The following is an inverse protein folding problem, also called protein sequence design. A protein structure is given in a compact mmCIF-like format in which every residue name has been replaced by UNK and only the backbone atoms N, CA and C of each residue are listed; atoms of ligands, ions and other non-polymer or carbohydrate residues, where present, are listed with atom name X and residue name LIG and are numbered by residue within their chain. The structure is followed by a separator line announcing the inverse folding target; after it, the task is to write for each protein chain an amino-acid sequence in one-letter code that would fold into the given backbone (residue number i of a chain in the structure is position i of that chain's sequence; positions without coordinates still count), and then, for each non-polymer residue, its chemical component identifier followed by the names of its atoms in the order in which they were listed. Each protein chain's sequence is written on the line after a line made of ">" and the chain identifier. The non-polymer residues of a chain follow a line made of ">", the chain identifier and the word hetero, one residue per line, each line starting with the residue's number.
data_IF_693328092855
#
_entry.id   IF_693328092855
#
_cell.length_a   1.000
_cell.length_b   1.000
_cell.length_c   1.000
_cell.angle_alpha   90.00
_cell.angle_beta   90.00
_cell.angle_gamma   90.00
#
_symmetry.space_group_name_H-M   'P 1'
#
loop_
_entity.id
_entity.type
_entity.pdbx_description
1 polymer ?
#
# COMPACT_ATOMS: atom_id res chain seq x y z
N UNK A 1 2.31 -17.63 -24.40
CA UNK A 1 1.87 -16.30 -25.51
C UNK A 1 2.03 -15.08 -24.22
N UNK A 2 2.22 -13.72 -24.89
CA UNK A 2 2.19 -13.18 -24.14
C UNK A 2 1.31 -12.31 -24.69
N UNK A 3 -0.41 -11.73 -23.55
CA UNK A 3 -1.34 -10.52 -24.22
C UNK A 3 -0.48 -9.23 -23.45
N UNK A 4 -0.80 -8.90 -24.80
CA UNK A 4 0.01 -7.29 -24.22
C UNK A 4 -1.31 -6.27 -24.21
N UNK A 5 -1.54 -5.75 -23.19
CA UNK A 5 -2.56 -5.20 -22.33
C UNK A 5 -2.09 -3.53 -22.89
N UNK A 6 -3.01 -2.25 -24.17
CA UNK A 6 -2.49 -0.97 -23.86
C UNK A 6 -3.01 -0.36 -23.01
N UNK A 7 -2.74 0.61 -22.90
CA UNK A 7 -3.12 1.72 -21.97
C UNK A 7 -4.47 1.78 -21.64
N UNK A 8 -5.66 1.89 -22.56
CA UNK A 8 -7.30 2.11 -22.03
C UNK A 8 -7.29 0.48 -21.82
N UNK A 9 -7.06 -0.60 -22.00
CA UNK A 9 -7.60 -2.17 -22.30
C UNK A 9 -6.67 -2.49 -20.27
N UNK A 10 -5.97 -2.10 -20.18
CA UNK A 10 -4.70 -1.64 -18.62
C UNK A 10 -6.09 -1.37 -17.98
N UNK A 11 -6.48 0.05 -18.17
CA UNK A 11 -7.47 1.05 -17.42
C UNK A 11 -8.48 0.23 -17.10
N UNK A 12 -9.19 0.01 -18.38
CA UNK A 12 -10.76 -0.81 -17.99
C UNK A 12 -10.66 -2.31 -17.33
N UNK A 13 -9.31 -2.89 -17.47
CA UNK A 13 -9.37 -3.72 -16.54
C UNK A 13 -9.28 -3.64 -15.13
N UNK A 14 -8.76 -2.81 -14.80
CA UNK A 14 -8.49 -2.06 -13.09
C UNK A 14 -9.87 -1.41 -12.68
N UNK A 15 -10.66 -0.51 -13.52
CA UNK A 15 -12.19 -0.09 -13.23
C UNK A 15 -12.87 -1.32 -13.33
N UNK A 16 -12.73 -2.81 -13.67
CA UNK A 16 -13.48 -4.06 -14.17
C UNK A 16 -13.45 -4.70 -12.14
N UNK A 17 -11.83 -4.69 -12.24
CA UNK A 17 -11.75 -5.44 -10.98
C UNK A 17 -11.66 -4.43 -10.11
N UNK A 18 -12.29 -3.78 -9.98
CA UNK A 18 -12.34 -2.63 -8.62
C UNK A 18 -13.68 -2.83 -8.55
N UNK A 19 -14.75 -2.70 -9.49
CA UNK A 19 -16.01 -2.85 -9.53
C UNK A 19 -16.56 -4.33 -9.09
N UNK A 20 -16.02 -5.07 -9.21
CA UNK A 20 -15.94 -6.63 -8.23
C UNK A 20 -15.69 -6.99 -7.29
N UNK A 21 -14.52 -5.95 -7.09
CA UNK A 21 -14.30 -5.56 -5.28
C UNK A 21 -14.98 -4.97 -4.20
N UNK A 22 -15.71 -4.03 -4.97
CA UNK A 22 -17.11 -3.77 -4.61
C UNK A 22 -18.41 -4.35 -4.34
N UNK A 23 -18.48 -4.75 -5.23
CA UNK A 23 -19.48 -5.73 -4.86
C UNK A 23 -19.50 -6.64 -4.40
N UNK A 24 -18.08 -7.47 -4.14
CA UNK A 24 -17.55 -8.70 -2.95
C UNK A 24 -17.84 -8.31 -1.50
N UNK A 25 -17.42 -7.10 -1.64
CA UNK A 25 -17.38 -6.26 -0.09
C UNK A 25 -18.72 -6.26 0.42
N UNK A 26 -19.85 -5.47 -0.77
CA UNK A 26 -20.99 -5.57 -0.52
C UNK A 26 -21.98 -6.72 -0.16
N UNK A 27 -21.88 -7.79 -0.48
CA UNK A 27 -22.25 -9.28 0.05
C UNK A 27 -21.06 -9.68 1.01
N UNK A 28 -20.08 -9.02 1.76
CA UNK A 28 -19.35 -9.90 2.57
C UNK A 28 -19.25 -9.04 3.65
N UNK A 29 -19.84 -9.23 4.51
CA UNK A 29 -20.16 -8.40 6.42
C UNK A 29 -18.48 -8.49 6.91
N UNK A 30 -17.89 -9.15 7.14
CA UNK A 30 -16.74 -9.46 7.19
C UNK A 30 -15.52 -8.09 6.57
N UNK A 31 -15.68 -8.20 5.56
CA UNK A 31 -14.90 -6.80 4.61
C UNK A 31 -15.54 -6.16 4.86
N UNK A 32 -16.58 -5.79 4.91
CA UNK A 32 -17.37 -4.22 5.49
C UNK A 32 -16.88 -3.73 7.09
N UNK A 33 -16.62 -4.94 7.73
CA UNK A 33 -17.09 -5.05 9.27
C UNK A 33 -15.12 -4.50 9.66
N UNK A 34 -14.43 -4.72 9.32
CA UNK A 34 -12.94 -4.68 8.83
C UNK A 34 -12.39 -3.83 7.92
N UNK A 35 -13.52 -2.93 7.36
CA UNK A 35 -13.32 -2.18 6.33
C UNK A 35 -12.07 -1.86 5.45
N UNK A 36 -12.20 -3.50 4.79
CA UNK A 36 -11.15 -4.09 3.90
C UNK A 36 -11.49 -3.01 2.33
N UNK A 37 -10.64 -2.34 1.72
CA UNK A 37 -10.59 -1.40 0.11
C UNK A 37 -11.11 -2.56 -0.85
N UNK A 38 -12.17 -1.71 -0.90
CA UNK A 38 -12.54 -2.87 -2.70
C UNK A 38 -11.11 -2.71 -3.80
N UNK A 39 -10.34 -1.70 -3.69
CA UNK A 39 -9.31 -1.79 -4.20
C UNK A 39 -8.05 -3.09 -4.14
N UNK A 40 -8.11 -3.38 -2.93
CA UNK A 40 -7.41 -4.62 -2.22
C UNK A 40 -8.48 -5.96 -2.67
N UNK A 41 -9.18 -6.14 -2.41
CA UNK A 41 -10.03 -7.22 -2.97
C UNK A 41 -9.87 -7.82 -4.15
N UNK A 42 -10.53 -6.72 -5.14
CA UNK A 42 -10.17 -6.55 -6.13
C UNK A 42 -9.20 -7.21 -7.11
N UNK A 43 -7.85 -6.26 -6.96
CA UNK A 43 -6.82 -6.55 -6.97
C UNK A 43 -6.00 -7.69 -6.38
N UNK A 44 -6.36 -8.44 -5.80
CA UNK A 44 -6.14 -9.89 -4.85
C UNK A 44 -5.95 -10.58 -6.05
N UNK A 45 -7.50 -10.95 -6.70
CA UNK A 45 -8.49 -11.40 -7.19
C UNK A 45 -7.71 -11.39 -8.96
N UNK A 46 -7.38 -10.01 -9.40
CA UNK A 46 -6.68 -10.63 -10.09
C UNK A 46 -5.25 -10.73 -10.48
N UNK A 47 -4.52 -10.99 -9.11
CA UNK A 47 -3.51 -11.59 -9.26
C UNK A 47 -3.11 -12.61 -8.63
N UNK A 48 -4.05 -13.35 -8.13
CA UNK A 48 -4.05 -14.91 -8.01
C UNK A 48 -4.75 -15.55 -9.61
N UNK A 49 -5.74 -14.49 -10.27
CA UNK A 49 -5.49 -15.18 -11.86
C UNK A 49 -4.74 -15.06 -12.21
N UNK A 50 -4.25 -13.86 -12.71
CA UNK A 50 -2.56 -13.85 -13.30
C UNK A 50 -1.43 -14.57 -12.85
N UNK A 51 -1.45 -14.83 -11.59
CA UNK A 51 -0.42 -16.33 -11.26
C UNK A 51 -0.52 -17.40 -11.91
N UNK A 52 -2.17 -17.56 -11.91
CA UNK A 52 -2.36 -18.86 -12.07
C UNK A 52 -2.57 -19.45 -13.35
N UNK A 53 -2.68 -18.34 -14.58
CA UNK A 53 -2.17 -17.95 -15.92
C UNK A 53 -0.34 -18.53 -16.16
N UNK A 54 0.23 -17.43 -15.48
CA UNK A 54 1.48 -17.24 -15.80
C UNK A 54 2.21 -19.00 -15.11
N UNK A 55 1.83 -19.44 -14.19
CA UNK A 55 2.06 -20.88 -13.52
C UNK A 55 1.77 -22.23 -14.73
N UNK A 56 1.05 -21.85 -15.06
CA UNK A 56 -0.14 -22.56 -16.01
C UNK A 56 0.81 -23.06 -17.60
N UNK A 57 1.37 -22.06 -17.88
CA UNK A 57 2.11 -21.62 -19.25
C UNK A 57 1.10 -21.35 -20.03
N UNK A 58 -0.24 -21.06 -20.19
CA UNK A 58 -0.79 -20.56 -20.81
C UNK A 58 -0.76 -19.43 -21.38
N UNK A 59 -0.76 -18.25 -20.46
CA UNK A 59 -0.95 -16.53 -20.88
C UNK A 59 -0.02 -16.05 -19.79
N UNK A 60 0.86 -14.87 -20.50
CA UNK A 60 1.30 -14.16 -19.26
C UNK A 60 1.19 -12.79 -19.68
N UNK A 61 0.31 -12.02 -18.88
CA UNK A 61 -0.46 -10.82 -19.34
C UNK A 61 0.63 -9.84 -19.29
N UNK A 62 0.79 -9.07 -19.66
CA UNK A 62 1.53 -7.58 -20.13
C UNK A 62 0.66 -6.37 -19.79
N UNK A 63 0.65 -5.44 -18.95
CA UNK A 63 -0.19 -4.08 -18.33
C UNK A 63 0.80 -3.12 -18.51
N UNK A 64 0.10 -2.04 -19.38
CA UNK A 64 0.59 -0.85 -19.63
C UNK A 64 0.42 0.39 -18.42
N UNK A 65 1.20 0.45 -17.16
CA UNK A 65 0.68 1.51 -16.56
C UNK A 65 1.44 2.90 -16.36
N UNK A 66 1.07 3.36 -17.85
CA UNK A 66 1.59 4.58 -18.19
C UNK A 66 0.73 6.11 -17.20
N UNK A 67 -0.75 5.30 -17.10
CA UNK A 67 -1.50 5.91 -16.56
C UNK A 67 -1.13 6.02 -14.89
N UNK A 68 -0.47 5.45 -14.19
CA UNK A 68 -0.14 5.39 -13.05
C UNK A 68 0.53 6.78 -11.88
N UNK A 69 1.56 6.76 -13.03
CA UNK A 69 2.25 8.25 -12.47
C UNK A 69 1.63 9.26 -12.68
N UNK A 70 0.90 9.82 -13.52
CA UNK A 70 -0.03 11.13 -13.24
C UNK A 70 -1.16 11.23 -12.49
N UNK A 71 -1.76 9.73 -12.61
CA UNK A 71 -3.00 9.63 -11.37
C UNK A 71 -2.36 9.37 -9.67
N UNK A 72 -1.03 8.89 -9.85
CA UNK A 72 -0.73 9.19 -8.13
C UNK A 72 0.26 10.45 -8.36
N UNK A 73 0.43 11.17 -9.16
CA UNK A 73 0.75 12.93 -9.44
C UNK A 73 -0.75 13.60 -8.94
N UNK A 74 -1.85 13.42 -8.94
CA UNK A 74 -2.69 14.50 -9.26
C UNK A 74 -3.68 13.25 -7.81
N UNK A 75 -3.06 12.26 -6.88
CA UNK A 75 -4.18 11.71 -5.49
C UNK A 75 -3.12 12.81 -4.90
N UNK A 76 -1.13 12.74 -4.78
CA UNK A 76 -0.60 13.17 -3.60
C UNK A 76 -0.55 15.01 -3.67
N UNK A 77 -0.91 15.57 -5.01
CA UNK A 77 -0.76 16.96 -5.61
C UNK A 77 -2.25 17.16 -4.33
N UNK A 78 -3.27 16.69 -4.46
CA UNK A 78 -4.55 17.21 -4.20
C UNK A 78 -4.58 16.68 -2.23
N UNK A 79 -3.56 15.71 -1.57
CA UNK A 79 -3.86 15.62 -0.72
C UNK A 79 -2.70 16.57 -0.24
N UNK A 80 -1.76 17.19 -0.86
CA UNK A 80 -0.46 18.27 -0.32
C UNK A 80 -1.48 19.54 -0.20
N UNK A 81 -2.50 19.69 -1.06
CA UNK A 81 -3.32 20.91 -1.20
C UNK A 81 -4.35 20.96 -0.59
N UNK A 82 -5.20 19.85 0.16
CA UNK A 82 -5.39 19.77 1.41
C UNK A 82 -5.28 20.36 2.82
N UNK A 83 -3.63 20.19 3.27
CA UNK A 83 -3.23 20.20 4.26
C UNK A 83 -3.22 22.26 4.23
N UNK A 84 -3.37 22.68 5.21
CA UNK A 84 -3.31 24.22 5.84
C UNK A 84 -3.11 23.86 6.88
N UNK A 85 -2.14 25.14 7.69
CA UNK A 85 -1.61 25.70 8.61
C UNK A 85 -3.02 26.17 9.75
N UNK A 86 -4.42 26.33 9.09
CA UNK A 86 -5.44 26.12 9.75
C UNK A 86 -6.06 25.15 10.09
N UNK A 87 -5.90 24.31 9.72
CA UNK A 87 -5.94 22.95 10.42
C UNK A 87 -5.25 22.24 11.32
N UNK A 88 -4.17 22.67 11.23
CA UNK A 88 -2.84 22.22 12.58
C UNK A 88 -3.09 23.97 13.33
N UNK A 89 -3.48 24.68 13.24
CA UNK A 89 -4.08 26.09 14.60
C UNK A 89 -4.88 25.30 15.03
N UNK A 90 -6.07 24.86 14.35
CA UNK A 90 -7.41 24.06 15.29
C UNK A 90 -7.01 22.96 16.10
N UNK A 91 -6.00 21.85 15.59
CA UNK A 91 -5.57 20.71 16.82
C UNK A 91 -5.10 21.00 17.52
N UNK A 92 -4.49 22.38 17.46
CA UNK A 92 -3.71 23.14 18.44
C UNK A 92 -2.66 22.00 19.22
N UNK A 93 -2.79 22.23 20.66
CA UNK A 93 -1.86 21.17 21.21
C UNK A 93 -1.63 19.37 20.78
N UNK A 94 -3.20 19.15 20.89
CA UNK A 94 -3.42 17.71 20.49
C UNK A 94 -2.72 17.47 19.40
N UNK A 95 -2.56 18.03 18.04
CA UNK A 95 -1.83 17.73 16.88
C UNK A 95 -0.06 17.62 17.57
N UNK A 96 0.20 18.51 18.29
CA UNK A 96 1.56 18.60 18.48
C UNK A 96 2.08 17.04 19.59
N UNK A 97 0.79 16.86 20.28
CA UNK A 97 1.39 15.82 21.36
C UNK A 97 1.21 14.18 20.01
N UNK A 98 0.03 15.10 19.27
CA UNK A 98 0.09 13.41 18.55
C UNK A 98 1.17 13.25 17.33
N UNK A 99 1.94 14.55 17.23
CA UNK A 99 3.02 14.40 16.25
C UNK A 99 4.27 14.18 16.87
N UNK A 100 4.34 14.22 18.45
CA UNK A 100 5.33 13.68 18.95
C UNK A 100 5.54 12.15 18.99
N UNK A 101 4.31 11.76 19.68
CA UNK A 101 3.87 10.39 19.89
C UNK A 101 4.15 9.45 18.55
N UNK A 102 3.58 10.22 17.43
CA UNK A 102 3.75 9.39 16.32
C UNK A 102 5.04 9.39 15.65
N UNK A 103 6.38 10.78 16.11
CA UNK A 103 7.24 9.97 15.83
C UNK A 103 8.51 9.26 16.55
N UNK A 104 7.92 9.17 17.84
CA UNK A 104 8.54 8.56 18.45
C UNK A 104 7.93 6.34 17.96
N UNK A 105 6.81 6.38 17.66
CA UNK A 105 6.35 5.49 17.06
C UNK A 105 6.90 4.91 15.68
N UNK A 106 6.91 5.84 14.93
CA UNK A 106 8.04 5.77 13.88
C UNK A 106 9.48 5.22 13.90
N UNK A 107 10.28 6.19 14.95
CA UNK A 107 11.66 5.50 15.07
C UNK A 107 11.90 4.14 15.53
N UNK A 108 10.75 4.05 16.77
CA UNK A 108 10.71 2.62 17.57
C UNK A 108 10.31 1.77 16.38
N UNK A 109 9.39 1.88 15.23
CA UNK A 109 9.03 1.16 14.19
C UNK A 109 10.58 0.98 13.61
N UNK A 110 11.66 2.06 13.06
CA UNK A 110 12.51 1.63 12.35
C UNK A 110 13.43 1.07 13.07
N UNK A 111 13.89 1.75 14.30
CA UNK A 111 14.62 0.73 14.81
C UNK A 111 14.14 -1.06 15.11
N UNK A 112 12.77 -1.40 15.67
CA UNK A 112 12.47 -2.66 15.91
C UNK A 112 12.70 -3.60 14.42
N UNK A 113 12.23 -2.76 13.59
CA UNK A 113 12.62 -3.07 11.84
C UNK A 113 13.82 -3.67 11.63
N UNK A 114 14.55 -2.66 11.43
CA UNK A 114 16.20 -2.88 11.21
C UNK A 114 16.66 -4.12 12.19
N UNK A 115 16.68 -4.31 13.71
CA UNK A 115 17.31 -5.06 14.66
C UNK A 115 16.14 -6.56 14.16
N UNK A 116 15.70 -6.63 13.89
CA UNK A 116 14.58 -8.00 13.22
C UNK A 116 15.17 -8.18 11.63
N UNK A 117 15.05 -7.44 11.15
CA UNK A 117 16.06 -7.84 9.46
C UNK A 117 17.30 -8.51 9.54
N UNK A 118 18.49 -7.41 10.91
CA UNK A 118 19.56 -8.28 11.15
C UNK A 118 19.49 -9.64 11.79
N UNK A 119 18.47 -10.09 12.49
CA UNK A 119 18.19 -11.09 13.10
C UNK A 119 18.38 -12.33 12.53
N UNK A 120 17.25 -12.10 11.12
CA UNK A 120 16.94 -12.84 10.17
C UNK A 120 17.83 -13.14 8.99
N UNK A 121 18.92 -12.28 8.97
CA UNK A 121 19.94 -12.31 8.41
C UNK A 121 19.57 -11.45 6.80
N UNK A 122 18.33 -10.68 6.93
CA UNK A 122 17.96 -9.70 5.51
C UNK A 122 18.60 -8.26 5.70
N UNK A 123 18.76 -7.72 4.96
CA UNK A 123 18.98 -6.09 4.41
C UNK A 123 18.50 -5.43 5.34
N UNK A 124 18.73 -4.42 6.21
CA UNK A 124 18.29 -3.43 6.92
C UNK A 124 17.20 -2.42 6.78
N UNK A 125 17.47 -2.14 4.92
CA UNK A 125 16.87 -1.48 4.31
C UNK A 125 14.89 -2.19 4.23
N UNK A 126 15.58 -3.53 4.09
CA UNK A 126 13.88 -4.19 4.27
C UNK A 126 13.58 -3.86 5.59
N UNK A 127 13.96 -3.80 6.77
CA UNK A 127 13.28 -3.83 7.84
C UNK A 127 12.10 -2.39 7.81
N UNK A 128 13.03 -1.42 7.21
CA UNK A 128 12.49 0.06 7.24
C UNK A 128 11.23 -0.16 6.19
N UNK A 129 11.62 -0.45 5.43
CA UNK A 129 10.00 -1.13 3.76
C UNK A 129 8.96 -1.52 4.89
N UNK A 130 9.31 -2.65 5.64
CA UNK A 130 8.38 -3.27 6.25
C UNK A 130 7.60 -2.77 7.89
N UNK A 131 8.74 -1.86 8.09
CA UNK A 131 8.31 -0.81 8.90
C UNK A 131 7.66 0.57 8.63
N UNK A 132 7.96 1.52 9.25
CA UNK A 132 7.76 2.70 9.35
C UNK A 132 7.28 3.26 7.62
N UNK A 133 8.11 3.15 6.46
CA UNK A 133 7.98 3.24 5.43
C UNK A 133 6.46 3.12 4.43
N UNK A 134 6.29 1.79 5.32
CA UNK A 134 4.91 1.19 4.79
C UNK A 134 3.98 1.22 5.66
N UNK A 135 4.08 1.17 6.65
CA UNK A 135 2.81 0.74 8.12
C UNK A 135 2.36 2.49 8.44
N UNK A 136 3.39 3.45 8.55
CA UNK A 136 3.14 4.68 9.01
C UNK A 136 2.79 5.53 7.50
N UNK A 137 3.91 4.75 6.12
CA UNK A 137 3.48 5.85 5.17
C UNK A 137 2.86 5.56 4.51
N UNK A 138 2.09 4.39 4.40
CA UNK A 138 1.34 3.62 3.44
C UNK A 138 1.71 3.08 2.12
N UNK A 139 0.90 3.21 0.98
CA UNK A 139 0.98 2.43 -0.86
C UNK A 139 1.87 3.57 -1.34
N UNK A 140 1.45 4.99 -0.65
CA UNK A 140 2.81 6.30 -1.73
C UNK A 140 3.75 5.99 -1.24
N UNK A 141 4.32 6.18 0.27
CA UNK A 141 5.61 6.38 0.96
C UNK A 141 6.10 4.45 0.49
N UNK A 142 5.65 3.72 0.49
CA UNK A 142 5.89 2.58 -0.32
C UNK A 142 6.71 2.14 -1.50
N UNK A 143 5.34 2.90 -2.31
CA UNK A 143 5.79 2.90 -3.90
C UNK A 143 7.18 3.90 -4.36
N UNK A 144 7.58 4.84 -3.48
CA UNK A 144 8.32 5.79 -3.79
C UNK A 144 9.54 5.08 -2.91
N UNK A 145 9.72 4.92 -1.93
CA UNK A 145 11.11 4.51 -1.25
C UNK A 145 11.10 2.55 -1.52
N UNK A 146 10.40 2.53 -2.25
CA UNK A 146 10.67 1.14 -2.58
C UNK A 146 11.27 1.12 -3.88
N UNK A 147 10.78 1.75 -4.58
CA UNK A 147 11.59 2.41 -6.63
C UNK A 147 13.13 2.69 -6.02
N UNK A 148 13.06 3.42 -5.28
CA UNK A 148 14.59 4.57 -4.68
C UNK A 148 15.63 3.10 -3.99
N UNK A 149 14.68 2.40 -3.44
CA UNK A 149 15.99 1.32 -2.70
C UNK A 149 16.51 0.26 -4.01
N UNK A 150 15.18 -0.04 -4.31
CA UNK A 150 15.75 -0.87 -6.19
C UNK A 150 16.65 -0.24 -6.69
N UNK A 151 16.57 1.08 -7.35
CA UNK A 151 17.59 1.84 -7.88
C UNK A 151 18.38 2.16 -7.54
N UNK A 152 18.81 2.52 -6.30
CA UNK A 152 19.77 3.04 -6.08
C UNK A 152 20.60 2.71 -4.52
N UNK A 153 19.93 1.54 -4.28
CA UNK A 153 20.13 0.62 -3.07
C UNK A 153 20.52 -0.72 -2.95
N UNK A 154 20.07 -1.35 -4.64
CA UNK A 154 20.38 -2.70 -5.19
C UNK A 154 19.43 -3.54 -4.54
N UNK A 155 18.25 -2.90 -3.60
CA UNK A 155 17.70 -3.99 -2.68
C UNK A 155 16.83 -4.69 -3.52
N UNK A 156 16.88 -5.82 -4.05
CA UNK A 156 16.54 -6.40 -5.41
C UNK A 156 14.63 -6.72 -4.72
N UNK A 157 13.65 -6.50 -5.11
CA UNK A 157 12.26 -6.71 -5.00
C UNK A 157 11.92 -5.56 -3.97
N UNK A 158 12.31 -4.10 -3.86
CA UNK A 158 11.81 -3.73 -2.86
C UNK A 158 10.12 -3.00 -2.77
N UNK A 159 10.14 -2.73 -4.30
CA UNK A 159 8.73 -2.23 -4.10
C UNK A 159 7.66 -3.37 -4.04
N UNK A 160 8.19 -4.37 -4.81
CA UNK A 160 6.68 -5.73 -4.44
C UNK A 160 6.61 -5.55 -3.01
N UNK A 161 7.89 -5.94 -2.47
CA UNK A 161 7.88 -6.06 -0.89
C UNK A 161 7.03 -4.67 -0.11
N UNK A 162 7.05 -3.63 -0.36
CA UNK A 162 6.42 -2.28 0.00
C UNK A 162 5.16 -2.27 -0.35
N UNK A 163 4.79 -2.99 -1.67
CA UNK A 163 3.17 -3.23 -2.01
C UNK A 163 2.44 -3.55 -1.16
N UNK A 164 3.09 -5.11 -0.91
CA UNK A 164 2.57 -6.60 0.11
C UNK A 164 2.90 -5.81 1.44
N UNK A 165 3.80 -5.06 2.02
CA UNK A 165 3.76 -4.78 3.31
C UNK A 165 2.69 -3.76 3.87
N UNK A 166 2.43 -2.97 2.69
CA UNK A 166 1.65 -1.63 3.17
C UNK A 166 0.27 -2.15 3.06
N UNK A 167 -0.34 -2.86 2.42
CA UNK A 167 -1.27 -3.82 2.04
C UNK A 167 -1.87 -4.79 3.15
N UNK A 168 -0.43 -5.57 3.97
CA UNK A 168 -0.74 -6.38 5.13
C UNK A 168 -0.66 -5.48 6.80
N UNK A 169 0.06 -4.57 6.42
CA UNK A 169 -0.46 -2.89 7.43
C UNK A 169 -2.15 -2.32 7.78
N UNK A 170 -2.16 -2.29 6.32
CA UNK A 170 -4.04 -1.55 6.31
C UNK A 170 -4.77 -3.18 6.79
N UNK A 171 -4.42 -4.49 6.75
CA UNK A 171 -5.69 -5.52 7.17
C UNK A 171 -5.36 -5.18 8.30
N UNK A 172 -4.30 -5.40 8.63
CA UNK A 172 -3.99 -5.27 10.09
C UNK A 172 -4.22 -4.12 11.23
N UNK A 173 -4.07 -2.88 10.73
CA UNK A 173 -4.39 -2.26 11.29
C UNK A 173 -5.92 -2.00 11.18
N UNK A 174 -7.18 -2.49 10.31
CA UNK A 174 -7.87 -2.18 10.41
C UNK A 174 -8.60 -3.54 10.91
N UNK A 175 -8.35 -4.43 11.44
CA UNK A 175 -8.57 -5.60 12.22
C UNK A 175 -8.24 -5.50 13.85
N UNK A 176 -7.25 -4.06 13.65
CA UNK A 176 -7.01 -3.76 15.31
C UNK A 176 -8.26 -2.64 15.64
N UNK A 177 -8.04 -1.52 14.89
CA UNK A 177 -8.69 -0.37 14.85
C UNK A 177 -10.17 -0.26 14.79
N UNK A 178 -10.92 -1.04 13.99
CA UNK A 178 -12.55 -1.40 13.94
C UNK A 178 -12.91 -1.69 15.35
N UNK A 179 -12.70 -2.78 16.04
CA UNK A 179 -13.07 -3.04 17.37
C UNK A 179 -12.36 -1.94 18.11
N UNK A 180 -11.66 -0.79 18.44
CA UNK A 180 -10.96 0.08 19.07
C UNK A 180 -12.41 0.87 18.98
N UNK A 181 -12.56 1.35 17.60
CA UNK A 181 -13.25 2.58 17.18
C UNK A 181 -14.75 2.38 17.74
N UNK A 182 -15.29 1.26 17.96
CA UNK A 182 -16.88 0.87 18.50
C UNK A 182 -17.02 0.96 19.63
N UNK A 183 -15.98 1.02 20.49
CA UNK A 183 -16.00 1.42 22.22
C UNK A 183 -15.77 2.82 22.45
#
# INVERSE_FOLDING_TARGET
>A
MTLELDMIQTTTLAILFYYIGVFIKSKVSILEKFCIPAPVVGGLIFAILNLIFTESGFISISLDTTLQKPFMLAFFTTIGLGASFKMIKQGGLHVIMFFIAALLLVISQDVLGVVMAKFIGEDPLLGLIVGSVTMTGGHGTGATFGALFESEYGLVGASTTAMAAATFGLVCGSLMGGPIAKT
#
